data_IF_397912123540
#
_entry.id   IF_397912123540
#
_cell.length_a   1.000
_cell.length_b   1.000
_cell.length_c   1.000
_cell.angle_alpha   90.00
_cell.angle_beta   90.00
_cell.angle_gamma   90.00
#
_symmetry.space_group_name_H-M   'P 1'
#
loop_
_entity.id
_entity.type
_entity.pdbx_description
1 polymer ?
#
# COMPACT_ATOMS: atom_id res chain seq x y z
N UNK A 1 41.74 -3.22 -18.94
CA UNK A 1 41.06 -4.75 -19.52
C UNK A 1 40.96 -5.85 -18.95
N UNK A 2 39.83 -6.41 -18.98
CA UNK A 2 38.93 -7.65 -18.57
C UNK A 2 37.86 -7.54 -17.82
N UNK A 3 36.58 -7.43 -17.99
CA UNK A 3 35.41 -7.54 -18.04
C UNK A 3 35.49 -8.74 -16.66
N UNK A 4 34.47 -8.72 -16.00
CA UNK A 4 33.56 -10.28 -15.57
C UNK A 4 32.47 -10.00 -15.45
N UNK A 5 31.42 -9.80 -15.42
CA UNK A 5 30.20 -10.84 -16.28
C UNK A 5 29.60 -11.22 -15.00
N UNK A 6 28.20 -10.11 -14.38
CA UNK A 6 27.61 -10.50 -13.67
C UNK A 6 26.49 -12.03 -13.82
N UNK A 7 26.63 -12.84 -12.56
CA UNK A 7 26.21 -14.16 -12.68
C UNK A 7 24.69 -13.52 -12.18
N UNK A 8 23.92 -13.28 -12.96
CA UNK A 8 22.54 -13.97 -12.40
C UNK A 8 22.33 -15.05 -11.94
N UNK A 9 22.16 -15.45 -10.54
CA UNK A 9 21.39 -16.01 -9.60
C UNK A 9 19.86 -16.09 -9.52
N UNK A 10 19.62 -17.03 -10.72
CA UNK A 10 17.97 -17.18 -10.52
C UNK A 10 17.92 -18.26 -9.62
N UNK A 11 17.87 -18.08 -8.38
CA UNK A 11 16.86 -18.54 -7.37
C UNK A 11 15.63 -18.89 -7.55
N UNK A 12 14.85 -20.26 -8.17
CA UNK A 12 13.44 -20.55 -8.58
C UNK A 12 13.55 -21.51 -6.97
N UNK A 13 12.73 -20.85 -5.84
CA UNK A 13 12.13 -21.71 -4.81
C UNK A 13 11.12 -22.09 -5.28
N UNK A 14 11.13 -23.58 -5.67
CA UNK A 14 9.86 -23.89 -5.93
C UNK A 14 9.49 -24.99 -4.53
N UNK A 15 8.78 -24.44 -3.71
CA UNK A 15 8.39 -25.76 -2.03
C UNK A 15 7.26 -25.99 -2.86
N UNK A 16 7.23 -26.97 -3.52
CA UNK A 16 6.33 -28.00 -3.48
C UNK A 16 6.28 -29.39 -2.46
N UNK A 17 5.36 -29.37 -1.51
CA UNK A 17 5.17 -30.84 -0.36
C UNK A 17 4.34 -31.49 -1.48
N UNK A 18 4.82 -32.50 -1.40
CA UNK A 18 4.41 -34.11 -2.03
C UNK A 18 5.11 -34.89 -0.67
N UNK A 19 4.79 -35.49 -0.23
CA UNK A 19 4.87 -36.73 0.86
C UNK A 19 4.83 -38.09 -0.03
N UNK A 20 5.60 -38.57 -0.30
CA UNK A 20 5.58 -40.14 -0.80
C UNK A 20 6.99 -40.63 -0.44
N UNK A 21 6.77 -41.99 0.69
CA UNK A 21 7.89 -42.98 0.22
C UNK A 21 9.65 -43.03 -0.58
N UNK A 22 10.52 -43.04 0.15
CA UNK A 22 11.39 -43.93 -0.33
C UNK A 22 12.94 -44.73 0.54
N UNK A 23 12.44 -45.45 0.99
CA UNK A 23 13.71 -46.61 1.49
C UNK A 23 15.00 -45.91 2.83
N UNK A 24 15.02 -46.42 3.76
CA UNK A 24 16.31 -46.61 4.45
C UNK A 24 17.65 -47.46 4.38
N UNK A 25 18.49 -46.48 4.49
CA UNK A 25 19.46 -46.99 3.61
C UNK A 25 20.31 -45.39 2.80
N UNK A 26 20.77 -44.25 3.31
CA UNK A 26 21.90 -43.96 3.90
C UNK A 26 22.07 -43.30 5.41
N UNK A 27 22.42 -43.71 6.47
CA UNK A 27 23.01 -43.59 7.88
C UNK A 27 24.17 -43.73 7.45
N UNK A 28 25.00 -42.67 7.05
CA UNK A 28 26.47 -43.07 7.83
C UNK A 28 27.16 -41.69 7.09
N UNK A 29 27.64 -40.69 8.41
CA UNK A 29 28.54 -39.32 8.41
C UNK A 29 28.11 -38.10 7.64
N UNK A 30 27.55 -37.51 8.28
CA UNK A 30 27.46 -36.16 8.46
C UNK A 30 27.67 -36.05 9.80
N UNK A 31 28.60 -36.23 10.99
CA UNK A 31 28.72 -35.91 12.18
C UNK A 31 30.03 -34.87 12.18
N UNK A 32 29.90 -33.34 12.21
CA UNK A 32 30.68 -32.41 12.69
C UNK A 32 31.36 -31.31 11.92
N UNK A 33 30.06 -30.78 10.76
CA UNK A 33 29.78 -29.77 10.08
C UNK A 33 28.36 -28.66 10.37
N UNK A 34 27.74 -28.61 11.39
CA UNK A 34 26.75 -28.00 11.76
C UNK A 34 26.57 -27.10 12.75
N UNK A 35 27.78 -26.84 13.36
CA UNK A 35 27.66 -25.32 14.37
C UNK A 35 28.21 -24.16 13.92
N UNK A 36 28.51 -24.20 12.69
CA UNK A 36 28.92 -22.82 11.72
C UNK A 36 27.86 -22.69 11.28
N UNK A 37 27.07 -23.49 10.25
CA UNK A 37 26.24 -23.02 9.24
C UNK A 37 24.72 -22.87 9.73
N UNK A 38 24.43 -23.16 11.10
CA UNK A 38 23.32 -22.95 11.55
C UNK A 38 23.19 -21.21 11.85
N UNK A 39 23.80 -20.72 12.38
CA UNK A 39 23.44 -19.22 12.59
C UNK A 39 23.95 -18.78 11.41
N UNK A 40 24.26 -18.76 9.78
CA UNK A 40 24.15 -18.19 9.02
C UNK A 40 22.98 -18.25 8.48
N UNK A 41 21.80 -19.43 8.88
CA UNK A 41 20.71 -19.90 7.69
C UNK A 41 19.74 -19.06 8.95
N UNK A 42 19.79 -19.05 9.63
CA UNK A 42 18.71 -18.10 10.65
C UNK A 42 18.96 -16.88 10.38
N UNK A 43 19.76 -16.40 10.35
CA UNK A 43 20.12 -14.63 9.88
C UNK A 43 19.54 -14.27 8.11
N UNK A 44 20.33 -15.30 7.41
CA UNK A 44 19.54 -15.60 5.79
C UNK A 44 18.05 -15.88 5.87
N UNK A 45 17.84 -16.52 6.71
CA UNK A 45 16.19 -16.71 6.77
C UNK A 45 15.01 -15.78 6.94
N UNK A 46 16.09 -15.23 8.23
CA UNK A 46 14.89 -13.92 8.92
C UNK A 46 15.34 -12.36 7.78
N UNK A 47 16.72 -12.37 7.25
CA UNK A 47 16.89 -10.88 6.50
C UNK A 47 16.38 -11.46 5.31
N UNK A 48 15.66 -12.81 4.45
CA UNK A 48 14.99 -13.03 3.01
C UNK A 48 13.39 -12.85 3.85
N UNK A 49 12.95 -13.17 5.22
CA UNK A 49 11.62 -12.92 5.73
C UNK A 49 11.45 -11.29 5.60
N UNK A 50 12.01 -10.84 6.31
CA UNK A 50 12.09 -9.15 6.32
C UNK A 50 12.30 -8.51 4.64
N UNK A 51 12.97 -8.99 4.00
CA UNK A 51 12.95 -8.65 2.43
C UNK A 51 11.46 -8.59 1.98
N UNK A 52 10.87 -9.89 2.13
CA UNK A 52 9.57 -10.14 1.90
C UNK A 52 8.64 -9.64 2.45
N UNK A 53 8.78 -9.10 3.99
CA UNK A 53 7.43 -8.79 4.36
C UNK A 53 8.02 -7.15 4.53
N UNK A 54 8.72 -7.04 4.23
CA UNK A 54 8.92 -5.52 2.85
C UNK A 54 8.34 -4.76 2.50
N UNK A 55 8.81 -5.90 0.88
CA UNK A 55 7.98 -5.84 -0.62
C UNK A 55 6.76 -6.14 -0.41
N UNK A 56 5.90 -7.18 0.26
CA UNK A 56 4.41 -7.15 0.61
C UNK A 56 3.69 -6.13 1.33
N UNK A 57 4.16 -5.26 2.18
CA UNK A 57 4.31 -4.12 2.73
C UNK A 57 3.98 -2.88 2.21
N UNK A 58 5.06 -2.54 1.01
CA UNK A 58 5.22 -1.60 -0.09
C UNK A 58 3.93 -1.76 -0.98
N UNK A 59 3.84 -2.98 -1.47
CA UNK A 59 2.32 -3.59 -2.48
C UNK A 59 1.40 -2.71 -1.99
N UNK A 60 1.00 -3.58 -0.76
CA UNK A 60 -0.27 -3.36 0.24
C UNK A 60 -0.61 -1.43 0.16
N UNK A 61 0.70 -0.89 0.28
CA UNK A 61 0.50 0.46 0.68
C UNK A 61 0.00 1.27 -0.83
N UNK A 62 0.63 0.55 -1.41
CA UNK A 62 0.54 1.21 -2.93
C UNK A 62 -0.78 0.97 -3.94
N UNK A 63 -1.68 -0.25 -3.50
CA UNK A 63 -2.91 -0.31 -3.56
C UNK A 63 -3.55 0.30 -2.86
N UNK A 64 -3.48 0.41 -1.46
CA UNK A 64 -3.87 1.25 -0.67
C UNK A 64 -4.47 3.03 -1.13
N UNK A 65 -3.24 3.43 -1.65
CA UNK A 65 -3.01 4.53 -1.62
C UNK A 65 -4.08 5.18 -3.07
N UNK A 66 -4.02 4.04 -3.98
CA UNK A 66 -4.59 3.85 -5.57
C UNK A 66 -6.34 3.95 -4.90
N UNK A 67 -6.24 2.96 -4.10
CA UNK A 67 -8.19 2.78 -3.77
C UNK A 67 -8.40 3.82 -3.25
N UNK A 68 -7.75 5.03 -1.85
CA UNK A 68 -8.35 5.75 -1.22
C UNK A 68 -8.01 7.14 -2.17
N UNK A 69 -7.42 7.02 -3.03
CA UNK A 69 -7.24 8.58 -3.79
C UNK A 69 -8.73 8.29 -4.69
N UNK A 70 -8.39 6.70 -5.58
CA UNK A 70 -9.96 7.28 -6.42
C UNK A 70 -11.12 7.35 -5.45
N UNK A 71 -11.15 6.87 -4.26
CA UNK A 71 -12.56 7.14 -3.50
C UNK A 71 -12.99 8.47 -3.08
N UNK A 72 -11.76 9.22 -2.91
CA UNK A 72 -11.93 10.52 -2.65
C UNK A 72 -12.21 11.42 -3.65
N UNK A 73 -11.61 11.16 -5.22
CA UNK A 73 -11.84 11.43 -5.95
C UNK A 73 -13.48 11.71 -6.42
N UNK A 74 -13.75 10.73 -6.06
CA UNK A 74 -15.30 10.45 -6.98
C UNK A 74 -16.04 10.69 -5.53
N UNK A 75 -16.38 10.26 -4.49
CA UNK A 75 -16.93 10.96 -3.10
C UNK A 75 -16.38 12.17 -2.96
N UNK A 76 -15.12 13.09 -2.76
CA UNK A 76 -15.02 14.26 -3.07
C UNK A 76 -16.26 15.10 -3.91
N UNK A 77 -15.44 15.12 -4.96
CA UNK A 77 -16.94 15.58 -6.29
C UNK A 77 -18.01 15.57 -5.86
N UNK A 78 -18.92 14.63 -5.57
CA UNK A 78 -20.15 14.28 -4.78
C UNK A 78 -20.15 15.23 -3.99
N UNK A 79 -19.61 15.54 -2.70
CA UNK A 79 -19.46 16.43 -1.59
C UNK A 79 -19.31 18.25 -2.07
N UNK A 80 -18.67 18.31 -2.81
CA UNK A 80 -18.69 19.33 -3.30
C UNK A 80 -19.58 19.98 -4.01
N UNK A 81 -20.53 19.06 -4.86
CA UNK A 81 -21.58 19.26 -5.71
C UNK A 81 -22.63 19.14 -4.90
N UNK A 82 -23.09 18.49 -3.75
CA UNK A 82 -23.98 18.49 -2.48
C UNK A 82 -24.06 19.99 -1.63
N UNK A 83 -22.40 20.13 -1.39
CA UNK A 83 -22.66 21.41 -0.90
C UNK A 83 -22.54 22.87 -1.74
N UNK A 84 -23.01 22.77 -3.18
CA UNK A 84 -23.03 23.83 -3.95
C UNK A 84 -22.16 24.69 -4.47
N UNK A 85 -21.47 23.61 -4.62
CA UNK A 85 -20.11 24.18 -5.25
C UNK A 85 -19.79 22.89 -6.04
N UNK A 86 -20.12 22.72 -7.32
CA UNK A 86 -19.79 21.86 -8.22
C UNK A 86 -18.76 22.29 -8.73
N UNK A 87 -17.61 21.30 -8.96
CA UNK A 87 -16.26 20.85 -9.65
C UNK A 87 -16.65 21.24 -11.43
N UNK A 88 -15.58 21.58 -11.73
CA UNK A 88 -15.38 22.09 -13.17
C UNK A 88 -15.24 20.98 -14.41
N UNK A 89 -14.93 20.60 -15.23
CA UNK A 89 -14.76 19.30 -16.21
C UNK A 89 -13.50 18.60 -15.78
N UNK A 90 -12.31 19.31 -15.09
CA UNK A 90 -11.22 18.59 -14.69
C UNK A 90 -11.68 17.89 -13.37
N UNK A 91 -12.61 18.23 -12.29
CA UNK A 91 -12.64 17.68 -11.75
C UNK A 91 -11.59 17.24 -9.82
N UNK A 92 -11.68 16.74 -9.58
CA UNK A 92 -10.22 16.51 -8.03
C UNK A 92 -9.92 16.01 -8.82
N UNK A 93 -8.16 16.22 -8.61
CA UNK A 93 -6.80 15.55 -8.54
C UNK A 93 -6.37 15.43 -6.99
N UNK A 94 -6.85 14.36 -6.91
CA UNK A 94 -6.11 13.52 -5.27
C UNK A 94 -4.73 13.04 -5.32
N UNK A 95 -3.98 13.39 -4.50
CA UNK A 95 -3.39 12.57 -3.62
C UNK A 95 -3.17 11.53 -2.95
N UNK A 96 -2.55 10.80 -2.31
CA UNK A 96 -3.00 9.84 -1.42
C UNK A 96 -1.95 9.40 -0.77
N UNK A 97 -1.00 9.40 0.60
CA UNK A 97 0.27 8.80 1.10
C UNK A 97 -0.24 8.18 2.44
N UNK A 98 0.43 6.99 2.49
CA UNK A 98 0.83 6.42 3.77
C UNK A 98 1.60 7.42 4.92
N UNK A 99 0.82 7.24 5.87
CA UNK A 99 1.82 8.00 6.98
C UNK A 99 1.94 6.99 7.84
N UNK A 100 3.02 6.72 8.96
CA UNK A 100 2.93 6.61 10.09
C UNK A 100 3.17 4.93 9.66
N UNK A 101 3.92 4.23 9.00
CA UNK A 101 4.02 2.35 7.99
C UNK A 101 2.90 1.94 7.70
N UNK A 102 1.81 2.18 7.44
CA UNK A 102 0.46 1.77 7.17
C UNK A 102 -0.57 2.01 7.62
N UNK A 103 -0.49 2.55 8.49
CA UNK A 103 -1.65 2.94 10.02
C UNK A 103 -2.58 4.07 9.35
N UNK A 104 -1.77 5.10 8.91
CA UNK A 104 -2.99 6.33 8.33
C UNK A 104 -2.07 6.09 7.05
N UNK A 105 -3.60 6.53 6.06
CA UNK A 105 -3.80 7.53 4.96
C UNK A 105 -4.15 9.06 4.78
N UNK A 106 -2.79 9.73 4.28
CA UNK A 106 -3.34 11.22 4.01
C UNK A 106 -4.08 11.13 3.47
N UNK A 107 -4.80 12.12 2.68
CA UNK A 107 -5.36 12.65 1.52
C UNK A 107 -5.21 14.23 1.51
N UNK A 108 -5.19 14.47 -0.03
CA UNK A 108 -5.15 15.77 0.07
C UNK A 108 -5.88 15.95 -1.58
N UNK A 109 -6.48 16.63 -1.82
CA UNK A 109 -7.14 16.84 -3.33
C UNK A 109 -7.27 18.55 -3.22
N UNK A 110 -6.94 18.46 -5.24
CA UNK A 110 -7.06 20.11 -5.32
C UNK A 110 -8.10 20.06 -6.47
N UNK A 111 -8.90 21.25 -6.78
CA UNK A 111 -9.18 21.12 -8.06
C UNK A 111 -10.31 22.67 -7.87
N UNK A 112 -10.95 22.94 -9.04
CA UNK A 112 -11.60 24.26 -9.40
C UNK A 112 -13.24 24.04 -9.23
N UNK A 113 -13.60 24.97 -8.83
CA UNK A 113 -15.26 25.03 -8.86
C UNK A 113 -15.53 25.94 -10.42
N UNK A 114 -16.90 25.10 -11.03
CA UNK A 114 -17.46 26.13 -12.11
C UNK A 114 -17.79 27.53 -12.35
N UNK A 115 -16.96 28.07 -11.02
CA UNK A 115 -17.47 29.66 -10.38
C UNK A 115 -15.79 29.96 -10.66
N UNK A 116 -14.81 28.89 -10.88
CA UNK A 116 -13.42 29.52 -10.79
C UNK A 116 -12.54 29.81 -9.56
N UNK A 117 -13.26 29.52 -8.47
CA UNK A 117 -12.58 29.21 -7.08
C UNK A 117 -11.92 27.97 -6.79
N UNK A 118 -10.78 27.97 -6.08
CA UNK A 118 -10.31 26.92 -5.83
C UNK A 118 -10.44 26.21 -4.64
N UNK A 119 -10.84 24.76 -5.42
CA UNK A 119 -11.43 23.90 -4.11
C UNK A 119 -10.22 22.61 -3.36
N UNK A 120 -10.34 22.58 -2.09
CA UNK A 120 -9.38 21.62 -1.69
C UNK A 120 -10.02 20.73 -0.80
N UNK A 121 -9.57 19.74 -0.81
CA UNK A 121 -10.45 18.64 -0.29
C UNK A 121 -8.72 17.82 0.56
N UNK A 122 -9.23 18.06 1.97
CA UNK A 122 -7.95 17.02 2.93
C UNK A 122 -8.73 16.48 3.83
N UNK A 123 -8.27 15.40 4.39
CA UNK A 123 -8.09 14.65 4.77
C UNK A 123 -7.83 12.83 5.70
N UNK A 124 -7.69 12.57 6.69
CA UNK A 124 -6.98 11.26 6.45
C UNK A 124 -7.81 9.93 6.91
N UNK A 125 -7.24 8.87 7.05
CA UNK A 125 -8.23 7.51 7.32
C UNK A 125 -7.47 6.64 7.84
N UNK A 126 -7.65 6.10 8.73
CA UNK A 126 -6.68 4.97 9.48
C UNK A 126 -7.28 3.56 8.91
N UNK A 127 -8.34 3.52 8.36
CA UNK A 127 -8.95 2.58 7.38
C UNK A 127 -7.73 1.73 6.61
N UNK A 128 -7.46 0.48 6.70
CA UNK A 128 -6.58 -0.14 5.02
C UNK A 128 -8.20 -0.26 4.52
N UNK A 129 -7.81 0.08 3.31
CA UNK A 129 -8.39 -0.68 2.12
C UNK A 129 -8.86 -1.93 2.22
N UNK A 130 -9.67 -2.92 1.79
CA UNK A 130 -10.40 -3.88 2.34
C UNK A 130 -11.11 -4.47 3.31
N UNK A 131 -11.23 -3.63 4.04
CA UNK A 131 -12.66 -3.67 5.29
C UNK A 131 -13.89 -3.08 4.42
N UNK A 132 -14.02 -2.45 3.65
CA UNK A 132 -14.64 -1.46 3.53
C UNK A 132 -14.45 -0.80 1.41
N UNK A 133 -15.44 -1.29 0.49
CA UNK A 133 -14.93 -1.15 -0.50
C UNK A 133 -16.13 0.11 -0.74
N UNK A 134 -16.37 0.31 -0.46
CA UNK A 134 -17.15 1.62 -1.04
C UNK A 134 -17.16 2.81 -0.14
N UNK A 135 -16.84 2.50 1.31
CA UNK A 135 -16.55 3.80 1.72
C UNK A 135 -15.40 3.70 2.63
N UNK A 136 -14.84 4.99 3.38
CA UNK A 136 -13.36 5.02 3.62
C UNK A 136 -14.38 5.95 5.20
N UNK A 137 -13.61 5.35 6.58
CA UNK A 137 -14.06 6.21 7.93
C UNK A 137 -12.67 7.13 7.80
N UNK A 138 -13.11 8.20 8.31
CA UNK A 138 -11.67 9.35 8.59
C UNK A 138 -12.17 10.41 8.86
N UNK A 139 -11.75 11.61 8.39
CA UNK A 139 -12.12 12.89 9.09
C UNK A 139 -11.34 13.97 7.43
N UNK A 140 -12.90 14.57 6.67
CA UNK A 140 -12.57 15.20 5.10
C UNK A 140 -13.06 16.21 5.73
N UNK A 141 -12.15 17.64 5.27
CA UNK A 141 -12.94 18.75 5.50
C UNK A 141 -12.67 19.41 3.56
N UNK A 142 -13.30 19.82 2.77
CA UNK A 142 -13.64 20.69 2.09
C UNK A 142 -13.64 21.97 2.15
N UNK A 143 -12.54 22.51 1.19
CA UNK A 143 -12.97 24.38 1.28
C UNK A 143 -12.61 24.62 -0.12
N UNK A 144 -13.74 25.83 -0.21
CA UNK A 144 -13.20 26.74 -1.27
C UNK A 144 -12.88 28.18 -1.05
N UNK A 145 -11.35 28.35 -1.99
CA UNK A 145 -11.23 29.75 -1.42
C UNK A 145 -10.45 29.68 -0.29
N UNK A 146 -10.40 28.61 0.55
CA UNK A 146 -10.00 29.18 1.74
C UNK A 146 -10.61 28.96 2.91
N UNK A 147 -12.26 28.91 2.39
CA UNK A 147 -13.89 28.78 3.66
C UNK A 147 -14.15 26.99 3.33
N UNK A 148 -14.39 26.70 4.78
CA UNK A 148 -14.84 25.23 4.82
C UNK A 148 -16.11 25.04 4.44
N UNK A 149 -16.08 24.54 3.11
CA UNK A 149 -18.02 24.51 3.02
C UNK A 149 -18.69 23.35 3.59
N UNK A 150 -17.92 22.04 3.72
CA UNK A 150 -18.46 20.96 4.69
C UNK A 150 -17.14 20.57 4.92
N UNK A 151 -17.89 19.21 6.19
CA UNK A 151 -17.05 18.19 6.98
C UNK A 151 -17.41 16.87 7.12
N UNK A 152 -16.87 15.63 6.57
CA UNK A 152 -17.45 14.55 6.76
C UNK A 152 -16.61 13.99 7.35
N UNK A 153 -17.28 12.54 8.12
CA UNK A 153 -16.40 11.55 8.97
C UNK A 153 -16.33 10.32 7.96
N UNK A 154 -17.06 10.43 7.02
CA UNK A 154 -17.01 9.36 5.96
C UNK A 154 -17.34 9.52 4.60
N UNK A 155 -16.43 8.55 3.30
CA UNK A 155 -16.65 9.61 2.43
C UNK A 155 -17.09 8.26 1.54
N UNK A 156 -18.31 8.12 0.81
CA UNK A 156 -18.82 6.82 -0.04
C UNK A 156 -20.34 6.99 1.09
N UNK A 157 -21.16 6.15 0.70
CA UNK A 157 -22.52 5.29 1.03
C UNK A 157 -23.67 5.58 -0.50
#
# INVERSE_FOLDING_TARGET
MFRHRTLFIAAAVFAAFGATACSEEDREDIGNEVEEAAENVEDAARTAASEVEEAAGEAAADVAEVAVRNLATQQGEEQFTDSGNPLDEDGLSCDATVADGLDTIDVNCTGTTEDGGTAELTGSTSELPGASVTEIEGTFTGTVDGTEVFTSTNLGG
#
